data_IF_962614605825
#
_entry.id   IF_962614605825
#
_cell.length_a   1.000
_cell.length_b   1.000
_cell.length_c   1.000
_cell.angle_alpha   90.00
_cell.angle_beta   90.00
_cell.angle_gamma   90.00
#
_symmetry.space_group_name_H-M   'P 1'
#
loop_
_entity.id
_entity.type
_entity.pdbx_description
1 polymer ?
#
# COMPACT_ATOMS: atom_id res chain seq x y z
N UNK A 1 4.72 21.63 -2.72
CA UNK A 1 4.82 21.52 -0.98
C UNK A 1 3.37 22.09 -0.88
N UNK A 2 1.82 21.56 -0.36
CA UNK A 2 0.89 22.04 0.03
C UNK A 2 0.85 22.94 1.26
N UNK A 3 0.39 24.05 1.80
CA UNK A 3 0.78 24.69 2.69
C UNK A 3 0.05 24.07 3.66
N UNK A 4 0.48 23.42 5.05
CA UNK A 4 -0.35 23.11 6.04
C UNK A 4 -1.23 24.11 6.78
N UNK A 5 -2.67 23.86 6.64
CA UNK A 5 -3.03 25.06 6.96
C UNK A 5 -3.18 25.02 9.04
N UNK A 6 -3.33 25.66 9.52
CA UNK A 6 -2.89 25.89 10.88
C UNK A 6 -4.49 25.36 11.30
N UNK A 7 -4.87 24.49 11.22
CA UNK A 7 -6.10 24.09 12.10
C UNK A 7 -5.74 23.60 13.73
N UNK A 8 -6.08 25.02 14.02
CA UNK A 8 -6.31 25.04 15.70
C UNK A 8 -7.65 24.10 16.10
N UNK A 9 -7.44 23.23 15.82
CA UNK A 9 -8.43 22.41 16.66
C UNK A 9 -8.82 22.24 17.86
N UNK A 10 -9.92 21.67 18.66
CA UNK A 10 -9.63 21.60 19.94
C UNK A 10 -8.96 20.34 20.29
N UNK A 11 -8.66 19.67 19.39
CA UNK A 11 -7.32 18.38 19.85
C UNK A 11 -6.35 19.11 20.11
N UNK A 12 -5.53 20.49 20.18
CA UNK A 12 -4.66 21.09 20.86
C UNK A 12 -4.84 20.58 22.45
N UNK A 13 -5.73 20.20 23.03
CA UNK A 13 -5.66 20.52 24.14
C UNK A 13 -5.80 19.23 25.15
N UNK A 14 -5.81 17.84 23.73
CA UNK A 14 -5.47 16.77 24.57
C UNK A 14 -4.05 16.05 24.42
N UNK A 15 -4.07 15.10 25.14
CA UNK A 15 -2.45 14.58 24.62
C UNK A 15 -2.14 14.14 23.32
N UNK A 16 -1.05 13.98 23.35
CA UNK A 16 -0.44 12.94 21.79
C UNK A 16 -0.05 11.39 21.72
N UNK A 17 -1.08 10.75 21.29
CA UNK A 17 -1.61 9.27 20.99
C UNK A 17 -0.56 8.87 20.15
N UNK A 18 -0.04 7.62 20.65
CA UNK A 18 0.71 6.50 19.26
C UNK A 18 -0.32 5.43 19.53
N UNK A 19 -1.43 5.78 18.04
CA UNK A 19 -2.09 4.07 17.36
C UNK A 19 -1.00 3.63 16.46
N UNK A 20 -1.24 2.29 17.38
CA UNK A 20 -0.59 0.89 16.25
C UNK A 20 -1.44 1.65 14.87
N UNK A 21 -0.54 1.00 13.68
CA UNK A 21 -1.34 1.05 12.24
C UNK A 21 -1.66 -0.29 11.91
N UNK A 22 -2.55 -0.27 11.19
CA UNK A 22 -2.67 -1.85 11.38
C UNK A 22 -3.11 -2.22 9.49
N UNK A 23 -2.82 -2.77 8.82
CA UNK A 23 -2.99 -3.06 7.16
C UNK A 23 -4.15 -4.36 7.64
N UNK A 24 -5.48 -4.10 6.73
CA UNK A 24 -6.34 -4.92 6.45
C UNK A 24 -6.25 -5.28 5.04
N UNK A 25 -5.85 -6.73 4.36
CA UNK A 25 -5.89 -6.74 3.18
C UNK A 25 -8.02 -6.91 2.52
N UNK A 26 -8.38 -6.50 1.58
CA UNK A 26 -9.49 -6.78 1.63
C UNK A 26 -10.35 -7.74 2.10
N UNK A 27 -9.83 -9.07 1.62
CA UNK A 27 -10.72 -10.56 2.25
C UNK A 27 -10.87 -10.32 3.44
N UNK A 28 -9.95 -9.53 4.55
CA UNK A 28 -10.33 -9.64 5.80
C UNK A 28 -11.50 -8.75 6.11
N UNK A 29 -11.38 -7.24 5.68
CA UNK A 29 -12.64 -6.22 5.57
C UNK A 29 -13.86 -7.37 4.56
N UNK A 30 -13.57 -7.74 4.03
CA UNK A 30 -14.79 -8.43 3.31
C UNK A 30 -15.41 -9.82 3.90
N UNK A 31 -14.84 -10.56 4.52
CA UNK A 31 -15.08 -11.57 5.75
C UNK A 31 -15.74 -10.89 7.07
N UNK A 32 -14.95 -9.58 7.20
CA UNK A 32 -16.12 -8.95 8.35
C UNK A 32 -17.22 -8.82 7.87
N UNK A 33 -17.21 -7.65 6.77
CA UNK A 33 -18.76 -7.11 6.35
C UNK A 33 -19.62 -8.04 6.31
N UNK A 34 -19.18 -9.29 5.36
CA UNK A 34 -20.21 -10.86 5.38
C UNK A 34 -20.86 -11.51 6.80
N UNK A 35 -20.38 -11.23 7.62
CA UNK A 35 -20.41 -11.72 9.36
C UNK A 35 -21.54 -10.81 9.32
N UNK A 36 -21.39 -9.07 9.13
CA UNK A 36 -22.23 -8.45 9.98
C UNK A 36 -23.53 -7.95 9.29
N UNK A 37 -23.27 -8.54 8.13
CA UNK A 37 -24.13 -8.16 6.87
C UNK A 37 -25.37 -9.26 6.73
N UNK A 38 -26.79 -8.95 7.84
CA UNK A 38 -27.97 -9.36 7.40
C UNK A 38 -28.34 -10.15 5.56
N UNK A 39 -27.70 -9.29 5.00
CA UNK A 39 -28.10 -10.18 3.49
C UNK A 39 -27.44 -10.94 3.20
N UNK A 40 -26.40 -10.94 3.27
CA UNK A 40 -24.92 -12.45 3.45
C UNK A 40 -24.97 -13.08 4.24
N UNK A 41 -25.82 -12.80 5.24
CA UNK A 41 -25.23 -14.27 6.35
C UNK A 41 -26.53 -15.14 6.34
N UNK A 42 -27.60 -14.76 5.60
CA UNK A 42 -29.18 -15.50 5.56
C UNK A 42 -28.51 -16.59 4.39
N UNK A 43 -27.43 -16.11 3.52
CA UNK A 43 -27.32 -17.09 2.25
C UNK A 43 -25.74 -17.69 2.78
N UNK A 44 -24.99 -18.31 3.72
CA UNK A 44 -23.83 -18.64 4.03
C UNK A 44 -24.13 -19.53 5.56
N UNK A 45 -24.55 -20.64 5.24
CA UNK A 45 -24.27 -21.63 6.31
C UNK A 45 -23.08 -22.20 6.88
N UNK A 46 -22.32 -21.57 7.87
CA UNK A 46 -20.80 -22.06 8.26
C UNK A 46 -19.98 -21.03 7.90
N UNK A 47 -20.50 -19.67 8.00
CA UNK A 47 -19.37 -18.05 8.61
C UNK A 47 -19.09 -18.36 9.51
N UNK A 48 -17.35 -18.16 9.64
CA UNK A 48 -16.42 -18.51 11.05
C UNK A 48 -16.75 -16.96 11.72
N UNK A 49 -16.98 -17.93 13.36
CA UNK A 49 -17.51 -16.76 14.08
C UNK A 49 -16.01 -16.27 14.47
N UNK A 50 -14.34 -16.27 13.82
CA UNK A 50 -13.16 -15.84 14.18
C UNK A 50 -13.50 -13.95 13.47
N UNK A 51 -14.34 -13.88 12.28
CA UNK A 51 -14.39 -12.78 11.41
C UNK A 51 -15.90 -11.88 12.26
N UNK A 52 -16.05 -12.57 13.76
CA UNK A 52 -17.46 -11.42 13.94
C UNK A 52 -16.15 -10.66 15.19
N UNK A 53 -15.63 -11.92 15.83
CA UNK A 53 -14.77 -11.62 17.27
C UNK A 53 -13.67 -10.64 16.45
N UNK A 54 -12.95 -10.63 15.48
CA UNK A 54 -12.14 -9.99 14.95
C UNK A 54 -12.68 -8.57 14.59
N UNK A 55 -13.73 -8.36 14.25
CA UNK A 55 -14.15 -6.85 13.88
C UNK A 55 -14.65 -6.27 15.19
N UNK A 56 -15.44 -6.69 15.98
CA UNK A 56 -15.75 -6.28 17.51
C UNK A 56 -14.15 -5.89 18.37
N UNK A 57 -13.69 -6.73 17.85
CA UNK A 57 -11.77 -6.32 18.25
C UNK A 57 -11.56 -4.98 18.08
N UNK A 58 -11.14 -4.90 16.93
CA UNK A 58 -10.91 -3.72 16.04
C UNK A 58 -11.73 -2.87 16.38
N UNK A 59 -13.00 -3.08 16.32
CA UNK A 59 -13.51 -1.61 16.53
C UNK A 59 -13.76 -1.42 17.89
N UNK A 60 -13.34 -2.25 18.83
CA UNK A 60 -13.42 -1.64 20.29
C UNK A 60 -11.89 -0.83 20.37
N UNK A 61 -11.03 -1.17 19.55
CA UNK A 61 -9.38 -1.09 19.82
C UNK A 61 -9.29 0.32 19.41
N UNK A 62 -10.01 0.44 17.92
CA UNK A 62 -9.94 1.70 17.17
C UNK A 62 -10.82 2.84 18.45
N UNK A 63 -11.88 2.65 18.73
CA UNK A 63 -12.73 3.32 19.65
C UNK A 63 -11.90 3.87 20.67
N UNK A 64 -10.99 2.82 21.14
CA UNK A 64 -9.76 2.86 22.09
C UNK A 64 -8.67 4.12 22.17
N UNK A 65 -8.64 4.34 21.09
CA UNK A 65 -7.54 5.37 19.89
C UNK A 65 -6.46 4.56 20.33
N UNK A 66 -6.40 3.22 20.30
CA UNK A 66 -4.78 2.00 20.72
C UNK A 66 -4.62 1.81 18.77
N UNK A 67 -5.81 1.91 18.10
CA UNK A 67 -5.06 1.28 16.74
C UNK A 67 -6.17 1.62 16.09
N UNK A 68 -5.56 2.23 14.14
CA UNK A 68 -6.31 2.58 13.30
C UNK A 68 -5.83 1.56 12.09
N UNK A 69 -7.05 0.92 11.03
CA UNK A 69 -6.77 0.57 10.33
C UNK A 69 -7.13 1.62 8.71
N UNK A 70 -5.94 1.98 8.64
CA UNK A 70 -6.18 3.12 7.53
C UNK A 70 -6.73 2.60 5.99
N UNK A 71 -7.49 3.12 5.42
CA UNK A 71 -8.03 3.01 4.17
C UNK A 71 -6.82 2.97 2.97
N UNK A 72 -6.93 2.62 2.04
CA UNK A 72 -6.25 3.07 0.73
C UNK A 72 -7.12 2.32 -0.66
N UNK A 73 -5.78 3.36 -1.89
CA UNK A 73 -6.63 2.82 -2.85
C UNK A 73 -6.41 1.48 -3.65
N UNK A 74 -6.08 0.70 -3.36
CA UNK A 74 -6.00 -1.01 -3.22
C UNK A 74 -7.44 -1.28 -3.08
N UNK A 75 -7.80 -1.20 -1.76
CA UNK A 75 -9.42 -1.34 -1.38
C UNK A 75 -10.37 -0.88 -1.91
N UNK A 76 -10.51 0.70 -2.51
CA UNK A 76 -11.59 1.30 -2.99
C UNK A 76 -11.46 0.31 -4.51
N UNK A 77 -10.34 0.11 -5.46
CA UNK A 77 -10.01 -0.66 -6.84
C UNK A 77 -10.40 -2.12 -6.49
N UNK A 78 -10.08 -2.10 -5.45
CA UNK A 78 -10.95 -3.78 -5.35
C UNK A 78 -12.35 -4.13 -5.22
N UNK A 79 -12.90 -3.28 -4.04
CA UNK A 79 -14.06 -2.90 -3.58
C UNK A 79 -15.13 -2.63 -5.06
N UNK A 80 -14.30 -1.58 -5.87
CA UNK A 80 -15.07 -0.89 -7.54
C UNK A 80 -16.01 -2.14 -7.84
N UNK A 81 -14.88 -3.54 -7.76
CA UNK A 81 -15.54 -4.51 -8.71
C UNK A 81 -16.30 -5.46 -7.96
N UNK A 82 -16.89 -5.17 -6.81
CA UNK A 82 -17.87 -6.01 -6.11
C UNK A 82 -19.16 -5.21 -6.17
N UNK A 83 -20.45 -6.51 -6.29
CA UNK A 83 -21.90 -5.94 -5.43
C UNK A 83 -21.84 -5.55 -4.10
N UNK A 84 -21.46 -5.51 -3.39
CA UNK A 84 -20.72 -4.79 -1.90
C UNK A 84 -20.09 -3.99 -1.54
N UNK A 85 -19.87 -2.95 -2.68
CA UNK A 85 -18.89 -1.57 -2.54
C UNK A 85 -19.48 -0.52 -1.30
N UNK A 86 -20.71 -0.50 -1.34
CA UNK A 86 -21.27 0.28 -0.42
C UNK A 86 -20.80 -0.07 0.91
N UNK A 87 -21.16 -1.08 1.26
CA UNK A 87 -21.00 -1.94 2.44
C UNK A 87 -19.48 -2.34 2.88
N UNK A 88 -18.83 -2.36 2.02
CA UNK A 88 -17.27 -2.44 2.47
C UNK A 88 -16.60 -0.87 2.65
N UNK A 89 -16.78 -0.07 1.39
CA UNK A 89 -16.73 1.42 1.89
C UNK A 89 -16.90 1.59 3.60
N UNK A 90 -18.19 1.16 4.12
CA UNK A 90 -18.37 1.60 5.33
C UNK A 90 -17.97 0.91 6.32
N UNK A 91 -17.46 -0.30 6.16
CA UNK A 91 -16.39 -1.02 6.96
C UNK A 91 -15.08 -0.15 7.05
N UNK A 92 -14.40 0.03 6.23
CA UNK A 92 -12.95 1.16 6.11
C UNK A 92 -13.39 2.41 6.76
N UNK A 93 -14.37 3.13 6.10
CA UNK A 93 -14.44 4.54 6.99
C UNK A 93 -14.84 4.15 8.41
N UNK A 94 -15.31 3.31 9.01
CA UNK A 94 -15.37 2.94 10.68
C UNK A 94 -13.55 2.47 11.00
N UNK A 95 -13.35 1.55 10.46
CA UNK A 95 -12.14 1.14 11.05
C UNK A 95 -10.64 2.04 11.09
N UNK A 96 -11.25 3.18 9.55
CA UNK A 96 -9.77 4.01 9.16
C UNK A 96 -9.96 5.20 9.98
N UNK A 97 -11.09 5.56 10.86
CA UNK A 97 -11.87 6.40 10.80
C UNK A 97 -11.40 8.18 10.03
N UNK A 98 -11.73 7.57 8.68
CA UNK A 98 -11.30 8.70 7.94
C UNK A 98 -9.93 8.86 7.51
N UNK A 99 -8.70 8.28 7.88
CA UNK A 99 -7.56 7.87 7.42
C UNK A 99 -7.06 6.96 6.33
N UNK A 100 -6.46 7.96 5.68
CA UNK A 100 -6.31 6.95 4.07
C UNK A 100 -4.64 7.11 3.74
N UNK A 101 -4.09 5.88 3.47
CA UNK A 101 -2.85 6.17 2.95
C UNK A 101 -3.03 7.00 1.27
N UNK A 102 -1.86 8.05 0.95
CA UNK A 102 -1.78 8.56 -0.19
C UNK A 102 -1.53 7.14 -0.92
N UNK A 103 -1.89 7.67 -2.21
CA UNK A 103 -1.85 6.44 -3.69
C UNK A 103 -0.42 6.15 -3.46
N UNK A 104 -0.03 4.95 -3.84
CA UNK A 104 0.90 4.32 -4.41
C UNK A 104 2.37 4.99 -4.69
N UNK A 105 1.52 5.81 -6.08
CA UNK A 105 3.37 6.81 -6.70
C UNK A 105 3.40 7.83 -6.07
N UNK A 106 2.38 8.43 -5.55
CA UNK A 106 2.77 9.63 -4.02
C UNK A 106 3.78 9.16 -3.30
N UNK A 107 3.44 7.80 -2.58
CA UNK A 107 4.60 7.18 -1.56
C UNK A 107 5.87 6.77 -2.29
N UNK A 108 5.74 6.49 -3.51
CA UNK A 108 7.13 5.80 -4.00
C UNK A 108 8.02 6.78 -4.68
N UNK A 109 6.96 8.60 -4.90
CA UNK A 109 8.00 9.18 -5.36
C UNK A 109 8.63 9.52 -4.05
N UNK A 110 7.87 9.75 -3.05
CA UNK A 110 8.52 10.41 -1.63
C UNK A 110 9.45 9.40 -1.00
N UNK A 111 9.40 8.30 -1.37
CA UNK A 111 10.94 7.39 -1.23
C UNK A 111 11.90 7.97 -1.93
N UNK A 112 11.85 7.54 -3.50
CA UNK A 112 12.80 7.64 -4.28
C UNK A 112 13.36 9.29 -4.09
N UNK A 113 12.42 10.68 -3.90
CA UNK A 113 13.38 11.71 -3.43
C UNK A 113 13.83 11.97 -2.22
N UNK A 114 13.74 11.35 -1.52
CA UNK A 114 14.44 11.15 -0.24
C UNK A 114 15.55 10.21 -0.61
N UNK A 115 15.31 8.60 -1.04
CA UNK A 115 16.92 8.01 -1.62
C UNK A 115 18.03 8.74 -2.25
N UNK A 116 17.21 9.27 -3.23
CA UNK A 116 17.85 9.97 -4.91
C UNK A 116 18.38 10.97 -4.19
N UNK A 117 18.05 12.27 -3.01
CA UNK A 117 18.80 12.99 -2.39
C UNK A 117 19.66 12.39 -1.36
N UNK A 118 19.30 11.56 -0.60
CA UNK A 118 20.89 10.96 0.06
C UNK A 118 22.00 10.24 -1.00
N UNK A 119 21.60 9.68 -2.02
CA UNK A 119 22.62 9.47 -2.87
C UNK A 119 23.61 10.63 -3.40
N UNK A 120 22.45 11.50 -3.86
CA UNK A 120 23.71 12.97 -4.37
C UNK A 120 24.36 13.73 -3.24
N UNK A 121 23.95 13.70 -2.12
CA UNK A 121 24.96 14.30 -1.32
C UNK A 121 25.64 12.97 -0.21
N UNK A 122 26.16 11.78 -1.00
CA UNK A 122 27.35 10.73 -0.54
C UNK A 122 26.50 9.91 0.44
N UNK A 123 25.16 9.73 1.05
CA UNK A 123 24.66 9.66 2.03
C UNK A 123 24.04 7.92 1.95
N UNK A 124 24.53 7.35 0.44
CA UNK A 124 23.70 6.44 0.26
C UNK A 124 23.39 5.11 0.96
N UNK A 125 24.31 4.99 1.83
CA UNK A 125 23.67 3.88 3.36
C UNK A 125 22.41 4.01 4.09
N UNK A 126 22.60 5.67 4.39
CA UNK A 126 21.67 6.09 5.16
C UNK A 126 19.36 5.04 4.85
N UNK A 127 19.45 4.72 5.80
CA UNK A 127 17.71 4.75 5.91
C UNK A 127 16.86 5.43 5.70
N UNK A 128 15.72 5.50 4.80
CA UNK A 128 15.13 6.60 4.30
C UNK A 128 14.34 6.99 6.10
N UNK A 129 13.80 8.11 6.27
CA UNK A 129 13.36 8.42 7.58
C UNK A 129 12.00 9.41 7.14
N UNK A 130 10.85 8.23 5.97
CA UNK A 130 9.46 8.85 5.86
C UNK A 130 8.97 8.35 7.22
N UNK A 131 8.21 9.09 7.57
CA UNK A 131 7.34 9.26 8.79
C UNK A 131 5.76 8.55 8.22
N UNK A 132 5.05 7.78 8.91
CA UNK A 132 3.65 7.46 8.86
C UNK A 132 3.03 8.86 8.48
N UNK A 133 3.00 9.69 9.32
CA UNK A 133 2.60 10.96 8.49
C UNK A 133 2.25 11.69 7.65
N UNK A 134 3.54 11.41 7.06
CA UNK A 134 3.85 11.77 6.06
C UNK A 134 3.52 11.39 4.73
N UNK A 135 2.89 10.37 4.57
CA UNK A 135 1.89 9.28 3.47
C UNK A 135 0.57 8.96 3.73
N UNK A 136 0.08 9.58 4.83
CA UNK A 136 -1.32 9.49 5.11
C UNK A 136 -2.29 11.07 4.80
N UNK A 137 -3.70 11.05 4.53
CA UNK A 137 -4.36 12.08 4.59
C UNK A 137 -4.73 12.42 5.65
N UNK A 138 -4.43 13.49 6.76
CA UNK A 138 -4.90 13.51 8.40
C UNK A 138 -3.83 12.96 9.20
N UNK A 139 -3.89 13.34 10.24
CA UNK A 139 -2.74 12.60 11.11
C UNK A 139 -3.54 11.18 11.79
N UNK A 140 -2.54 10.35 11.73
CA UNK A 140 -2.78 9.25 12.40
C UNK A 140 -2.52 9.28 14.05
N UNK A 141 -2.04 10.33 14.89
CA UNK A 141 -2.18 10.05 15.85
C UNK A 141 -2.95 11.35 16.34
N UNK A 142 -3.73 11.63 15.84
CA UNK A 142 -5.21 12.44 16.12
C UNK A 142 -6.04 11.87 17.11
N UNK A 143 -6.76 12.45 17.83
CA UNK A 143 -8.00 11.77 18.70
C UNK A 143 -9.34 11.75 17.48
N UNK A 144 -9.74 10.53 17.63
CA UNK A 144 -10.85 10.43 16.32
C UNK A 144 -12.18 12.12 16.45
N UNK A 145 -12.48 12.01 15.46
CA UNK A 145 -13.50 13.35 15.40
C UNK A 145 -15.15 12.16 15.70
N UNK A 146 -15.88 12.38 16.39
CA UNK A 146 -17.26 11.77 16.70
C UNK A 146 -18.12 11.74 15.33
N UNK A 147 -17.61 13.14 13.96
CA UNK A 147 -18.61 13.35 12.76
C UNK A 147 -17.88 12.93 11.82
N UNK A 148 -18.29 11.88 11.16
CA UNK A 148 -17.37 11.17 10.08
C UNK A 148 -18.03 12.20 8.81
N UNK A 149 -17.67 12.72 7.98
CA UNK A 149 -18.52 13.18 6.52
C UNK A 149 -18.17 11.97 5.64
N UNK A 150 -19.18 11.43 5.33
CA UNK A 150 -19.03 10.34 3.87
C UNK A 150 -19.07 11.22 2.29
N UNK A 151 -18.41 11.60 1.75
CA UNK A 151 -18.13 11.85 0.30
C UNK A 151 -18.96 10.45 -0.63
N UNK A 152 -20.35 10.78 -1.11
CA UNK A 152 -20.50 9.63 -2.39
C UNK A 152 -19.57 9.95 -3.08
N UNK A 153 -18.92 8.83 -3.95
CA UNK A 153 -18.45 8.81 -5.49
C UNK A 153 -19.42 7.72 -5.77
N UNK A 154 -19.57 8.61 -7.04
CA UNK A 154 -20.43 7.67 -8.40
C UNK A 154 -19.75 6.79 -8.90
N UNK A 155 -19.97 5.19 -8.85
CA UNK A 155 -19.22 4.65 -9.49
C UNK A 155 -18.94 4.70 -11.09
N UNK A 156 -17.76 4.33 -11.83
CA UNK A 156 -17.95 4.54 -13.35
C UNK A 156 -17.60 3.73 -13.55
N UNK A 157 -18.37 3.18 -14.39
CA UNK A 157 -18.28 1.77 -14.88
C UNK A 157 -16.99 1.72 -16.44
N UNK A 158 -16.67 2.61 -17.00
CA UNK A 158 -15.59 2.48 -17.78
C UNK A 158 -13.88 2.74 -16.81
N UNK A 159 -14.07 3.14 -16.05
CA UNK A 159 -12.62 3.09 -14.78
C UNK A 159 -13.21 1.66 -14.30
N UNK A 160 -14.17 0.86 -13.94
CA UNK A 160 -14.21 -0.68 -13.70
C UNK A 160 -13.75 -1.07 -14.68
N UNK A 161 -14.02 -1.31 -16.13
CA UNK A 161 -13.67 -1.93 -16.87
C UNK A 161 -12.07 -1.80 -17.32
N UNK A 162 -11.63 -0.75 -17.47
CA UNK A 162 -10.18 -0.43 -17.65
C UNK A 162 -9.49 -1.10 -16.49
N UNK A 163 -10.18 -1.02 -15.02
CA UNK A 163 -9.45 -1.67 -13.98
C UNK A 163 -8.93 -3.01 -14.10
N UNK A 164 -10.23 -3.51 -14.58
CA UNK A 164 -10.36 -5.29 -14.80
C UNK A 164 -9.43 -5.73 -16.16
N UNK A 165 -9.24 -5.10 -17.04
CA UNK A 165 -8.21 -5.22 -18.27
C UNK A 165 -6.83 -5.31 -17.83
N UNK A 166 -6.69 -3.76 -17.20
CA UNK A 166 -5.33 -3.80 -16.85
C UNK A 166 -4.45 -4.96 -15.63
N UNK A 167 -6.04 -5.30 -14.70
CA UNK A 167 -5.79 -6.94 -14.09
C UNK A 167 -5.22 -8.04 -14.85
N UNK A 168 -6.03 -8.39 -16.09
CA UNK A 168 -5.87 -9.57 -16.89
C UNK A 168 -4.43 -8.77 -17.93
N UNK A 169 -4.17 -8.23 -18.19
CA UNK A 169 -2.54 -7.92 -18.70
C UNK A 169 -1.56 -7.89 -17.34
N UNK A 170 -1.70 -7.30 -16.64
CA UNK A 170 -0.69 -7.75 -15.38
C UNK A 170 -0.09 -9.24 -15.31
N UNK A 171 -1.74 -10.26 -15.03
CA UNK A 171 -1.65 -11.51 -14.99
C UNK A 171 -0.97 -12.19 -15.58
N UNK A 172 -1.43 -11.64 -17.43
CA UNK A 172 -0.73 -12.27 -18.23
C UNK A 172 0.47 -11.91 -18.36
N UNK A 173 1.52 -11.00 -17.75
CA UNK A 173 3.13 -10.94 -18.05
C UNK A 173 3.59 -11.81 -17.32
N UNK A 174 2.60 -11.70 -15.67
CA UNK A 174 3.62 -12.48 -15.10
C UNK A 174 3.46 -13.79 -15.33
N UNK A 175 2.53 -14.56 -15.93
CA UNK A 175 2.50 -15.98 -16.37
C UNK A 175 3.51 -16.57 -17.55
N UNK A 176 3.82 -15.06 -18.38
CA UNK A 176 4.96 -15.13 -19.25
C UNK A 176 6.41 -15.44 -18.75
N UNK A 177 6.58 -14.34 -17.60
CA UNK A 177 7.75 -14.33 -17.08
C UNK A 177 7.88 -15.33 -15.79
N UNK A 178 6.55 -16.32 -15.22
CA UNK A 178 6.57 -17.66 -14.69
C UNK A 178 7.25 -18.24 -15.20
N UNK A 179 6.95 -18.45 -16.67
CA UNK A 179 7.19 -19.62 -17.25
C UNK A 179 9.00 -19.40 -17.68
N UNK A 180 9.83 -17.77 -18.18
CA UNK A 180 10.71 -17.56 -17.85
C UNK A 180 11.54 -18.31 -16.64
N UNK A 181 10.88 -17.99 -15.51
CA UNK A 181 11.71 -18.44 -14.52
C UNK A 181 11.51 -19.70 -14.05
N UNK A 182 10.54 -20.57 -14.23
CA UNK A 182 10.95 -22.20 -14.34
C UNK A 182 11.42 -22.86 -15.12
N UNK A 183 11.81 -22.07 -16.43
CA UNK A 183 12.91 -22.41 -17.66
C UNK A 183 14.18 -22.84 -17.04
N UNK A 184 14.59 -21.19 -16.35
CA UNK A 184 15.87 -21.47 -16.17
C UNK A 184 16.45 -22.10 -14.89
N UNK A 185 15.56 -22.27 -14.36
CA UNK A 185 16.29 -23.42 -13.47
C UNK A 185 16.96 -22.71 -11.96
N UNK A 186 17.30 -21.51 -12.44
CA UNK A 186 18.12 -20.95 -11.21
C UNK A 186 17.61 -20.80 -9.78
N UNK A 187 18.02 -21.11 -8.99
CA UNK A 187 17.28 -21.06 -7.29
C UNK A 187 18.22 -20.39 -6.25
N UNK A 188 19.14 -19.16 -7.04
CA UNK A 188 19.70 -18.74 -6.58
C UNK A 188 18.49 -17.24 -6.36
N UNK A 189 18.15 -16.75 -5.02
CA UNK A 189 17.56 -15.63 -4.82
C UNK A 189 17.83 -14.44 -4.84
N UNK A 190 19.51 -14.19 -4.59
CA UNK A 190 20.54 -12.19 -5.18
C UNK A 190 20.48 -12.66 -6.38
N UNK A 191 20.48 -13.56 -7.42
CA UNK A 191 20.36 -13.57 -8.72
C UNK A 191 19.33 -13.04 -9.01
N UNK A 192 18.41 -13.62 -8.46
CA UNK A 192 16.47 -12.88 -8.98
C UNK A 192 16.55 -11.27 -8.40
N UNK A 193 17.12 -11.18 -7.28
CA UNK A 193 16.71 -10.43 -6.44
C UNK A 193 17.16 -9.05 -7.40
N UNK A 194 18.49 -9.10 -7.44
CA UNK A 194 19.52 -8.18 -8.64
C UNK A 194 18.88 -8.13 -10.47
N UNK A 195 18.31 -8.93 -10.84
CA UNK A 195 17.86 -9.13 -11.90
C UNK A 195 16.06 -7.97 -11.83
N UNK A 196 15.94 -8.61 -10.82
CA UNK A 196 14.49 -7.56 -10.83
C UNK A 196 15.16 -5.72 -10.21
N UNK A 197 15.90 -5.65 -9.22
CA UNK A 197 16.81 -4.12 -9.54
C UNK A 197 16.79 -3.46 -10.44
N UNK A 198 18.04 -4.41 -11.52
CA UNK A 198 18.67 -3.84 -12.76
C UNK A 198 17.47 -3.62 -13.48
N UNK A 199 16.46 -4.25 -13.72
CA UNK A 199 15.19 -4.45 -14.83
C UNK A 199 14.22 -2.74 -14.59
N UNK A 200 14.31 -2.58 -12.93
CA UNK A 200 13.45 -1.49 -12.83
C UNK A 200 14.08 -0.16 -12.85
N UNK A 201 15.16 -0.11 -12.98
CA UNK A 201 16.18 1.00 -13.89
C UNK A 201 16.21 1.10 -15.03
N UNK A 202 16.68 -0.12 -15.75
CA UNK A 202 16.43 -0.25 -17.26
C UNK A 202 15.08 0.13 -17.73
N UNK A 203 14.11 -0.44 -17.21
CA UNK A 203 12.53 -0.17 -17.52
C UNK A 203 11.99 1.36 -17.50
N UNK A 204 12.54 1.84 -16.10
CA UNK A 204 12.03 3.40 -15.99
C UNK A 204 12.84 4.01 -16.98
N UNK A 205 13.92 3.87 -17.55
CA UNK A 205 14.68 4.55 -18.23
C UNK A 205 14.05 4.89 -19.75
N UNK A 206 13.49 3.35 -19.95
CA UNK A 206 13.67 3.08 -21.60
C UNK A 206 11.73 3.79 -21.75
N UNK A 207 11.17 3.46 -20.48
CA UNK A 207 10.10 4.22 -20.14
C UNK A 207 9.54 5.85 -20.47
N UNK A 208 11.03 6.26 -20.08
CA UNK A 208 11.30 7.79 -20.13
C UNK A 208 11.49 8.41 -21.83
N UNK A 209 12.56 7.53 -22.09
CA UNK A 209 13.39 7.93 -23.58
C UNK A 209 11.83 7.40 -24.51
N UNK A 210 11.25 6.09 -24.41
CA UNK A 210 9.95 6.65 -25.24
C UNK A 210 8.87 7.38 -25.00
N UNK A 211 8.75 7.73 -23.88
CA UNK A 211 7.96 8.74 -24.01
C UNK A 211 8.38 10.19 -24.47
N UNK A 212 9.74 10.77 -23.72
CA UNK A 212 9.93 11.49 -25.01
C UNK A 212 10.35 11.78 -26.43
N UNK A 213 10.50 10.59 -26.71
CA UNK A 213 10.60 10.06 -28.69
C UNK A 213 8.78 11.01 -28.98
N UNK A 214 8.11 9.76 -28.55
CA UNK A 214 6.39 9.88 -28.57
C UNK A 214 6.27 12.02 -28.71
N UNK A 215 6.37 12.49 -27.46
CA UNK A 215 6.29 14.19 -27.42
C UNK A 215 7.21 14.32 -28.71
N UNK A 216 8.13 14.23 -28.53
CA UNK A 216 8.95 14.66 -30.29
C UNK A 216 8.25 14.77 -31.45
N UNK A 217 7.83 13.18 -31.49
CA UNK A 217 7.28 13.16 -32.74
C UNK A 217 6.04 13.75 -33.02
N UNK A 218 4.82 14.13 -31.74
CA UNK A 218 3.76 15.07 -31.80
C UNK A 218 4.23 16.29 -31.74
N UNK A 219 5.19 16.75 -31.39
CA UNK A 219 5.54 18.25 -31.86
C UNK A 219 5.78 18.58 -33.23
N UNK A 220 6.36 17.46 -33.94
CA UNK A 220 6.74 17.88 -35.12
C UNK A 220 5.84 17.61 -36.59
N UNK A 221 4.68 16.60 -35.46
CA UNK A 221 3.76 16.57 -36.58
C UNK A 221 1.79 16.49 -35.59
N UNK A 222 1.74 18.16 -35.86
CA UNK A 222 0.63 18.53 -34.72
C UNK A 222 -1.00 18.23 -35.58
N UNK A 223 -1.22 17.35 -36.56
CA UNK A 223 -2.45 17.18 -36.58
C UNK A 223 -2.48 15.65 -35.66
N UNK A 224 -2.88 16.48 -34.53
CA UNK A 224 -3.56 15.40 -33.19
C UNK A 224 -4.70 15.83 -33.13
N UNK A 225 -5.40 14.24 -34.37
CA UNK A 225 -7.04 14.02 -34.67
C UNK A 225 -7.93 13.28 -33.60
N UNK A 226 -6.73 12.48 -32.78
CA UNK A 226 -7.59 11.50 -31.90
C UNK A 226 -7.28 11.79 -30.54
N UNK A 227 -8.67 11.47 -29.45
CA UNK A 227 -8.54 11.09 -28.37
C UNK A 227 -6.94 10.66 -27.19
N UNK A 228 -6.46 9.28 -28.22
CA UNK A 228 -6.06 8.63 -28.22
C UNK A 228 -4.65 9.03 -28.23
N UNK A 229 -4.17 10.05 -28.54
CA UNK A 229 -3.11 10.76 -28.92
C UNK A 229 -2.76 12.04 -27.75
N UNK A 230 -3.68 12.71 -27.01
CA UNK A 230 -3.66 13.21 -26.04
C UNK A 230 -3.03 12.31 -24.26
N UNK A 231 -3.94 11.04 -24.94
CA UNK A 231 -3.63 10.20 -23.47
C UNK A 231 -2.10 9.56 -23.88
N UNK A 232 -1.38 9.52 -24.80
CA UNK A 232 -0.49 9.50 -25.21
C UNK A 232 0.97 10.30 -24.04
N UNK A 233 0.38 11.54 -24.20
CA UNK A 233 0.97 12.99 -23.64
C UNK A 233 0.85 12.67 -22.57
N UNK A 234 0.11 12.30 -21.49
CA UNK A 234 0.41 11.57 -20.35
C UNK A 234 1.66 10.79 -19.78
N UNK A 235 2.41 11.45 -18.41
CA UNK A 235 2.83 10.72 -18.03
C UNK A 235 2.66 9.44 -17.14
N UNK A 236 3.41 8.43 -17.70
CA UNK A 236 3.68 7.14 -17.05
C UNK A 236 4.09 7.13 -15.61
N UNK A 237 4.04 6.21 -14.51
CA UNK A 237 4.46 6.32 -13.02
C UNK A 237 6.24 6.11 -13.10
N UNK A 238 6.96 5.52 -14.18
CA UNK A 238 8.01 5.24 -14.59
C UNK A 238 8.74 7.24 -14.75
N UNK A 239 8.30 7.87 -16.22
CA UNK A 239 8.28 8.78 -16.19
C UNK A 239 8.26 10.01 -14.92
N UNK A 240 6.96 9.91 -14.80
CA UNK A 240 6.89 10.63 -13.34
C UNK A 240 8.21 10.92 -12.11
N UNK A 241 8.86 9.52 -11.94
CA UNK A 241 9.48 8.69 -11.24
C UNK A 241 10.97 9.85 -11.90
N UNK A 242 11.57 9.81 -13.09
CA UNK A 242 12.58 10.21 -14.05
C UNK A 242 12.44 11.90 -13.65
N UNK A 243 10.98 12.29 -14.07
CA UNK A 243 10.88 14.20 -13.73
C UNK A 243 11.08 14.29 -12.35
N UNK A 244 10.61 13.48 -11.38
CA UNK A 244 10.96 13.65 -9.75
C UNK A 244 12.67 13.55 -9.58
N UNK A 245 12.97 12.67 -10.21
CA UNK A 245 14.78 12.92 -10.21
C UNK A 245 15.48 14.18 -10.96
N UNK A 246 14.55 14.69 -12.09
CA UNK A 246 15.87 15.86 -12.93
C UNK A 246 15.05 17.38 -12.17
N UNK A 247 13.85 16.89 -11.10
CA UNK A 247 13.61 17.85 -10.56
C UNK A 247 14.34 18.46 -9.62
N UNK A 248 14.77 17.27 -8.45
CA UNK A 248 15.90 17.55 -7.87
C UNK A 248 17.13 17.46 -8.12
N UNK A 249 17.46 17.43 -9.15
CA UNK A 249 18.71 17.34 -9.59
C UNK A 249 18.99 19.35 -9.64
N UNK A 250 18.06 19.78 -10.40
CA UNK A 250 17.77 21.27 -10.83
C UNK A 250 17.79 22.13 -9.04
N UNK A 251 17.03 21.65 -7.94
CA UNK A 251 17.15 21.74 -6.95
C UNK A 251 18.75 21.73 -6.10
N UNK A 252 19.36 21.45 -6.78
CA UNK A 252 21.24 20.97 -6.31
C UNK A 252 21.67 21.47 -7.06
N UNK A 253 20.89 22.63 -7.74
CA UNK A 253 22.13 23.58 -9.38
C UNK A 253 22.72 22.59 -10.36
N UNK A 254 22.04 21.39 -10.83
CA UNK A 254 22.61 21.08 -11.98
C UNK A 254 21.77 21.60 -12.66
N UNK A 255 22.15 22.45 -13.92
CA UNK A 255 21.31 23.04 -14.46
C UNK A 255 21.32 22.43 -16.39
N UNK A 256 22.11 22.04 -16.24
CA UNK A 256 22.73 21.27 -17.79
C UNK A 256 22.00 19.78 -17.97
N UNK A 257 20.73 19.59 -18.74
CA UNK A 257 20.04 18.23 -18.97
C UNK A 257 20.69 17.01 -19.36
N UNK A 258 22.01 17.01 -20.40
CA UNK A 258 22.74 15.87 -20.50
C UNK A 258 23.46 15.47 -19.35
N UNK A 259 24.13 16.10 -18.69
CA UNK A 259 24.32 16.06 -17.04
C UNK A 259 23.21 15.37 -16.17
N UNK A 260 22.26 16.36 -16.18
CA UNK A 260 21.06 15.66 -15.16
C UNK A 260 20.57 14.06 -15.64
N UNK A 261 20.21 13.78 -17.10
CA UNK A 261 20.22 12.48 -17.57
C UNK A 261 21.57 11.33 -17.25
N UNK A 262 22.81 11.79 -17.52
CA UNK A 262 23.75 11.01 -16.98
C UNK A 262 23.91 10.72 -15.19
N UNK A 263 23.85 11.40 -14.57
CA UNK A 263 23.80 11.11 -12.94
C UNK A 263 22.86 10.23 -12.61
N UNK A 264 20.85 10.21 -13.23
CA UNK A 264 19.99 9.73 -13.08
C UNK A 264 20.42 7.93 -13.60
N UNK A 265 21.59 7.65 -14.75
CA UNK A 265 21.72 6.85 -15.70
C UNK A 265 23.02 6.18 -14.16
N UNK A 266 23.83 6.86 -13.77
CA UNK A 266 25.09 6.61 -12.62
C UNK A 266 23.89 5.98 -11.21
N UNK A 267 23.19 6.93 -11.18
CA UNK A 267 22.54 6.30 -9.82
C UNK A 267 21.78 4.55 -10.03
N UNK A 268 21.07 4.61 -11.23
CA UNK A 268 20.36 3.28 -11.66
C UNK A 268 21.93 2.22 -11.63
N UNK A 269 23.13 2.80 -11.79
CA UNK A 269 23.92 1.74 -11.80
C UNK A 269 24.92 1.11 -10.22
N UNK A 270 24.80 2.72 -9.29
CA UNK A 270 25.52 2.67 -8.32
C UNK A 270 25.16 3.00 -6.73
N UNK A 271 23.43 3.35 -6.95
CA UNK A 271 23.06 3.53 -5.78
C UNK A 271 22.65 2.03 -4.86
N UNK A 272 22.48 1.87 -3.19
CA UNK A 272 22.12 0.61 -3.13
C UNK A 272 20.47 0.61 -2.77
N UNK A 273 20.13 -0.19 -3.49
CA UNK A 273 18.32 0.04 -3.59
C UNK A 273 17.83 -1.09 -2.07
N UNK A 274 19.05 -1.62 -1.51
CA UNK A 274 18.46 -2.09 -0.37
C UNK A 274 17.80 -1.30 0.68
N UNK A 275 17.85 -0.13 0.61
CA UNK A 275 17.35 1.27 1.73
C UNK A 275 16.20 2.01 0.57
N UNK A 276 16.12 1.68 -0.87
CA UNK A 276 14.78 2.30 -1.32
C UNK A 276 13.27 0.82 -1.23
N UNK A 277 12.86 1.26 -0.02
CA UNK A 277 11.84 0.54 0.31
C UNK A 277 10.49 -0.34 -0.85
N UNK A 278 9.92 0.44 -1.25
CA UNK A 278 9.34 -0.19 -2.59
C UNK A 278 9.79 -1.22 -3.38
N UNK A 279 10.89 -0.46 -4.10
CA UNK A 279 12.06 -1.32 -5.02
C UNK A 279 12.27 -2.74 -3.98
N UNK A 280 12.87 -2.61 -3.11
CA UNK A 280 13.60 -3.77 -2.40
C UNK A 280 12.29 -4.70 -1.79
N UNK A 281 11.82 -4.32 -1.29
CA UNK A 281 10.25 -5.14 -0.41
C UNK A 281 9.79 -6.06 -2.16
N UNK A 282 9.45 -5.27 -3.28
CA UNK A 282 8.86 -5.61 -4.58
C UNK A 282 9.66 -7.05 -4.91
N UNK A 283 11.06 -6.37 -5.33
CA UNK A 283 12.07 -6.87 -5.78
C UNK A 283 12.16 -8.32 -4.92
N UNK A 284 12.05 -8.32 -4.04
CA UNK A 284 12.20 -9.69 -3.10
C UNK A 284 11.32 -10.41 -3.08
N UNK A 285 10.04 -9.67 -3.07
CA UNK A 285 9.03 -10.79 -3.32
C UNK A 285 9.24 -11.46 -4.87
N UNK A 286 9.24 -10.94 -5.64
CA UNK A 286 9.14 -11.25 -7.19
C UNK A 286 10.59 -12.40 -7.34
N UNK A 287 11.71 -12.19 -6.81
CA UNK A 287 12.81 -13.27 -6.31
C UNK A 287 12.50 -14.73 -5.45
N UNK A 288 11.73 -14.30 -4.63
CA UNK A 288 11.13 -15.48 -3.88
C UNK A 288 10.25 -16.34 -4.81
N UNK A 289 9.11 -15.51 -5.67
CA UNK A 289 8.65 -16.21 -6.95
C UNK A 289 9.47 -16.75 -7.80
N UNK A 290 10.53 -16.19 -7.89
CA UNK A 290 10.86 -16.53 -9.30
C UNK A 290 12.19 -18.74 -8.69
N UNK A 291 12.80 -18.35 -8.08
CA UNK A 291 12.79 -19.08 -6.73
C UNK A 291 12.37 -20.07 -6.94
N UNK A 292 11.08 -20.01 -6.43
CA UNK A 292 10.07 -21.24 -6.42
C UNK A 292 9.11 -21.98 -7.38
N UNK A 293 9.69 -20.67 -8.81
CA UNK A 293 9.40 -21.13 -10.04
C UNK A 293 10.58 -21.73 -10.66
N UNK A 294 11.50 -21.89 -10.42
CA UNK A 294 12.71 -22.77 -10.80
C UNK A 294 13.00 -23.81 -9.81
N UNK A 295 12.84 -23.33 -8.64
CA UNK A 295 12.33 -25.09 -8.09
C UNK A 295 11.72 -26.08 -8.23
N UNK A 296 10.81 -25.61 -9.50
CA UNK A 296 9.80 -26.56 -9.89
C UNK A 296 8.12 -26.56 -9.13
N UNK A 297 7.87 -25.06 -9.14
CA UNK A 297 6.25 -25.04 -8.75
C UNK A 297 5.92 -25.22 -10.17
N UNK A 298 4.59 -25.62 -9.99
CA UNK A 298 3.98 -25.48 -11.73
C UNK A 298 3.17 -24.64 -11.24
N UNK A 299 2.75 -23.86 -10.88
CA UNK A 299 1.21 -23.04 -11.00
C UNK A 299 1.99 -21.77 -10.60
N UNK A 300 1.17 -20.78 -11.62
CA UNK A 300 1.88 -19.30 -11.73
C UNK A 300 0.84 -18.75 -10.16
N UNK A 301 1.60 -17.58 -9.67
CA UNK A 301 0.75 -16.52 -8.85
C UNK A 301 -0.64 -16.64 -9.29
N UNK A 302 -1.42 -16.53 -8.47
CA UNK A 302 -2.82 -15.80 -8.64
C UNK A 302 -2.90 -14.64 -9.26
N UNK A 303 -4.18 -14.28 -9.88
CA UNK A 303 -4.30 -12.52 -10.39
C UNK A 303 -4.43 -11.65 -9.39
N UNK A 304 -4.42 -11.81 -8.62
CA UNK A 304 -4.15 -10.93 -7.20
C UNK A 304 -2.99 -10.48 -6.84
N UNK A 305 -1.55 -11.18 -7.11
CA UNK A 305 -0.12 -11.39 -6.37
C UNK A 305 0.45 -10.11 -6.49
N UNK A 306 0.04 -10.08 -7.95
CA UNK A 306 1.26 -8.35 -8.40
C UNK A 306 0.59 -7.08 -7.32
N UNK A 307 -0.42 -7.18 -7.45
CA UNK A 307 -1.27 -6.24 -6.63
C UNK A 307 -1.13 -6.09 -5.40
N UNK A 308 -0.87 -7.50 -4.35
CA UNK A 308 -0.52 -7.57 -3.21
C UNK A 308 0.72 -7.29 -2.81
N UNK A 309 2.14 -7.84 -4.14
CA UNK A 309 3.45 -7.18 -4.08
C UNK A 309 3.61 -5.67 -4.01
N UNK A 310 2.60 -5.15 -4.99
CA UNK A 310 2.61 -3.47 -5.01
C UNK A 310 2.40 -3.04 -3.35
N UNK A 311 1.01 -3.26 -3.30
CA UNK A 311 0.53 -2.97 -1.84
C UNK A 311 1.64 -3.29 -0.57
N UNK A 312 1.95 -4.82 0.11
CA UNK A 312 3.01 -4.92 0.67
C UNK A 312 4.31 -4.22 0.56
N UNK A 313 4.84 -3.98 -0.75
CA UNK A 313 5.88 -3.26 -0.85
C UNK A 313 5.53 -1.41 -0.43
N UNK A 314 4.19 -1.10 -0.63
CA UNK A 314 4.58 0.46 -0.43
C UNK A 314 3.85 0.78 0.96
N UNK A 315 3.39 -0.10 1.80
CA UNK A 315 2.57 -0.40 3.02
C UNK A 315 3.63 -0.68 4.39
N UNK A 316 4.29 -1.67 3.76
CA UNK A 316 4.97 -2.72 5.40
C UNK A 316 5.68 -1.67 5.94
N UNK A 317 6.04 -0.94 5.47
CA UNK A 317 7.26 0.42 6.27
C UNK A 317 6.97 0.90 7.19
N UNK A 318 5.24 1.17 7.02
CA UNK A 318 4.71 1.98 7.77
C UNK A 318 3.87 1.71 8.71
N UNK A 319 3.67 0.27 8.48
CA UNK A 319 2.49 -0.41 9.43
C UNK A 319 3.65 -1.31 10.87
N UNK A 320 2.50 -1.20 12.03
CA UNK A 320 2.85 -1.96 13.14
C UNK A 320 2.47 -3.31 13.22
N UNK A 321 1.79 -4.17 11.96
CA UNK A 321 1.33 -5.25 11.58
C UNK A 321 0.25 -4.92 10.30
N UNK A 322 0.36 -6.27 9.51
CA UNK A 322 -0.40 -6.33 8.42
C UNK A 322 -0.61 -7.94 8.26
N UNK A 323 -2.14 -7.69 8.29
CA UNK A 323 -3.04 -9.13 7.54
C UNK A 323 -3.11 -9.36 6.26
N UNK A 324 -2.82 -10.18 5.53
CA UNK A 324 -2.43 -10.54 4.12
C UNK A 324 -3.11 -11.38 3.77
N UNK A 325 -2.60 -12.30 2.87
CA UNK A 325 -3.45 -13.16 2.19
C UNK A 325 -2.16 -14.78 2.31
N UNK A 326 -2.18 -15.59 2.91
CA UNK A 326 -1.53 -17.25 3.08
C UNK A 326 -0.24 -16.70 2.02
N UNK A 327 -0.37 -16.81 1.14
CA UNK A 327 1.14 -16.60 -0.04
C UNK A 327 1.98 -15.87 -0.16
N UNK A 328 1.15 -14.35 0.18
CA UNK A 328 2.36 -13.56 0.24
C UNK A 328 3.18 -13.63 1.82
N UNK A 329 2.42 -13.81 2.53
CA UNK A 329 2.67 -13.91 4.00
C UNK A 329 3.79 -15.25 4.12
N UNK A 330 3.65 -16.75 3.29
CA UNK A 330 4.36 -17.49 3.30
C UNK A 330 5.93 -17.15 2.93
N UNK A 331 5.60 -16.24 1.72
CA UNK A 331 6.86 -15.21 1.28
C UNK A 331 7.94 -14.24 2.24
N UNK A 332 7.04 -13.73 3.03
CA UNK A 332 7.46 -12.72 3.64
C UNK A 332 8.39 -13.80 4.78
N UNK A 333 7.68 -14.70 5.65
CA UNK A 333 7.83 -15.25 6.46
C UNK A 333 9.24 -16.45 6.34
N UNK A 334 9.56 -16.68 4.68
CA UNK A 334 10.53 -17.61 4.11
C UNK A 334 11.75 -17.08 4.42
N UNK A 335 13.13 -18.01 4.37
CA UNK A 335 14.36 -17.48 3.94
C UNK A 335 14.69 -17.41 2.45
N UNK A 336 15.21 -16.79 2.15
CA UNK A 336 16.43 -15.64 3.02
C UNK A 336 15.45 -14.36 2.88
N UNK A 337 14.26 -14.19 2.69
CA UNK A 337 13.03 -12.64 2.45
C UNK A 337 13.19 -12.42 4.13
N UNK A 338 12.65 -13.22 4.98
CA UNK A 338 12.56 -12.78 6.19
C UNK A 338 13.83 -12.06 7.16
N UNK A 339 15.22 -12.21 6.70
CA UNK A 339 16.39 -12.05 7.37
C UNK A 339 16.58 -10.42 6.36
N UNK A 340 16.00 -10.29 5.48
CA UNK A 340 16.29 -8.97 4.52
C UNK A 340 15.21 -7.96 4.52
N UNK A 341 14.06 -8.49 5.50
CA UNK A 341 12.75 -7.18 5.14
C UNK A 341 13.37 -6.02 5.78
N UNK A 342 14.31 -6.41 7.41
CA UNK A 342 14.72 -5.02 7.85
C UNK A 342 13.54 -3.79 8.59
N UNK A 343 12.08 -4.36 8.50
CA UNK A 343 11.15 -3.98 9.03
C UNK A 343 10.23 -4.58 10.13
N UNK A 344 10.07 -4.16 11.21
CA UNK A 344 9.47 -4.38 12.09
C UNK A 344 8.06 -4.88 12.38
N UNK A 345 7.38 -4.74 11.25
CA UNK A 345 6.74 -5.09 10.98
C UNK A 345 6.01 -6.48 10.97
N UNK A 346 4.67 -6.87 11.91
CA UNK A 346 4.58 -8.29 12.23
C UNK A 346 3.90 -8.66 11.48
N UNK A 347 3.47 -9.33 10.34
CA UNK A 347 3.08 -10.19 9.31
C UNK A 347 2.00 -11.13 9.70
N UNK A 348 0.53 -11.65 9.70
CA UNK A 348 -0.28 -12.15 10.15
C UNK A 348 -1.13 -12.90 8.33
N UNK A 349 -1.54 -13.55 8.72
CA UNK A 349 -2.57 -14.61 7.77
C UNK A 349 -3.49 -15.19 8.19
N UNK A 350 -4.61 -15.77 7.31
CA UNK A 350 -5.77 -16.71 7.66
C UNK A 350 -5.13 -18.02 8.59
N UNK A 351 -3.73 -18.15 8.14
CA UNK A 351 -3.45 -19.56 8.71
C UNK A 351 -2.80 -19.46 10.44
N UNK A 352 -2.50 -17.91 10.77
CA UNK A 352 -2.02 -17.87 12.18
C UNK A 352 -3.12 -16.25 12.87
N UNK A 353 -4.24 -16.62 12.53
CA UNK A 353 -5.01 -15.79 12.65
C UNK A 353 -5.17 -15.62 14.33
N UNK A 354 -5.34 -16.69 15.26
CA UNK A 354 -5.40 -16.45 16.33
C UNK A 354 -4.45 -15.43 16.90
N UNK A 355 -2.75 -15.59 16.69
CA UNK A 355 -2.32 -15.31 17.06
C UNK A 355 -2.19 -13.80 16.87
N UNK A 356 -3.06 -13.51 15.22
CA UNK A 356 -3.56 -12.04 15.33
C UNK A 356 -4.42 -11.65 16.49
N UNK A 357 -5.34 -12.57 16.82
CA UNK A 357 -6.08 -12.06 17.94
C UNK A 357 -5.22 -12.01 19.34
N UNK A 358 -3.93 -12.40 19.45
CA UNK A 358 -3.07 -12.31 20.77
C UNK A 358 -2.76 -11.34 20.46
N UNK A 359 -1.89 -10.56 19.58
CA UNK A 359 -1.58 -9.35 19.18
C UNK A 359 -2.40 -8.38 19.57
N UNK A 360 -3.44 -8.20 19.32
CA UNK A 360 -4.67 -6.89 19.36
C UNK A 360 -4.82 -7.22 20.94
N UNK A 361 -4.94 -8.73 21.78
CA UNK A 361 -5.09 -8.60 23.43
C UNK A 361 -3.67 -7.57 23.63
N UNK A 362 -2.15 -7.90 23.32
CA UNK A 362 -1.43 -7.24 23.73
C UNK A 362 -1.08 -5.83 23.76
N UNK A 363 -1.86 -5.11 22.79
CA UNK A 363 -2.56 -3.75 22.16
C UNK A 363 -2.74 -3.35 23.55
N UNK A 364 -4.57 -3.82 23.81
CA UNK A 364 -5.07 -3.09 25.22
C UNK A 364 -4.28 -3.53 26.37
N UNK A 365 -3.87 -4.89 26.59
CA UNK A 365 -3.03 -4.78 27.54
C UNK A 365 -1.56 -3.88 28.20
N UNK A 366 -1.36 -3.47 27.16
CA UNK A 366 -0.36 -2.33 26.87
C UNK A 366 -0.86 -0.95 27.42
N UNK A 367 -1.95 -0.81 26.84
CA UNK A 367 -2.48 0.50 27.58
C UNK A 367 -2.81 1.14 28.70
N UNK A 368 -2.00 2.42 28.92
CA UNK A 368 -1.86 2.58 30.56
C UNK A 368 -3.78 3.15 31.20
N UNK A 369 -3.51 2.85 32.15
CA UNK A 369 -5.06 3.24 33.07
C UNK A 369 -5.55 4.94 32.64
N UNK A 370 -4.71 5.32 32.74
CA UNK A 370 -4.63 6.65 32.46
C UNK A 370 -5.26 7.20 30.71
N UNK A 371 -4.98 6.55 29.87
CA UNK A 371 -5.30 6.41 29.24
C UNK A 371 -6.68 6.10 28.22
N UNK A 372 -7.01 4.89 29.38
CA UNK A 372 -8.24 4.58 29.46
C UNK A 372 -9.43 5.30 29.76
N UNK A 373 -8.96 6.10 31.00
CA UNK A 373 -9.95 6.65 31.73
C UNK A 373 -10.00 7.71 30.85
N UNK A 374 -9.34 8.18 30.55
CA UNK A 374 -9.28 9.87 29.22
C UNK A 374 -10.04 9.47 27.91
N UNK A 375 -9.69 8.06 27.46
CA UNK A 375 -10.94 8.13 26.50
C UNK A 375 -12.61 8.32 27.05
N UNK A 376 -12.61 7.62 28.09
CA UNK A 376 -13.62 7.50 28.99
C UNK A 376 -14.46 8.74 29.22
N UNK A 377 -13.75 9.80 29.59
CA UNK A 377 -13.84 10.77 29.79
C UNK A 377 -14.03 11.90 28.39
N UNK A 378 -13.60 11.75 27.72
CA UNK A 378 -13.72 12.39 26.10
C UNK A 378 -14.72 11.67 25.75
N UNK A 379 -15.28 10.47 25.50
CA UNK A 379 -16.24 9.46 24.07
C UNK A 379 -17.48 9.25 25.25
N UNK A 380 -16.97 9.44 26.80
CA UNK A 380 -18.11 8.23 27.62
C UNK A 380 -17.48 6.31 27.15
N UNK A 381 -18.32 5.63 28.38
CA UNK A 381 -18.08 4.51 28.35
C UNK A 381 -18.69 3.73 27.58
N UNK A 382 -19.64 3.98 26.69
CA UNK A 382 -20.56 3.01 25.80
C UNK A 382 -19.69 3.42 24.77
N UNK A 383 -19.08 4.44 24.62
CA UNK A 383 -17.55 4.40 23.33
C UNK A 383 -17.38 3.33 22.93
N UNK A 384 -15.95 2.27 23.78
CA UNK A 384 -15.52 0.91 23.11
C UNK A 384 -17.09 0.02 22.84
N UNK A 385 -18.37 0.11 22.77
CA UNK A 385 -18.79 -0.91 22.62
C UNK A 385 -18.44 -1.17 21.18
N UNK A 386 -18.46 -2.32 20.71
CA UNK A 386 -18.24 -2.66 19.21
C UNK A 386 -19.74 -2.06 18.03
N UNK A 387 -19.57 -1.78 17.25
CA UNK A 387 -21.10 -1.39 16.36
C UNK A 387 -21.60 -2.56 15.73
N UNK A 388 -21.96 -3.86 16.18
CA UNK A 388 -22.58 -5.29 15.69
C UNK A 388 -23.68 -4.56 14.48
N UNK A 389 -24.12 -3.51 15.06
CA UNK A 389 -25.28 -3.35 13.89
C UNK A 389 -25.06 -2.60 12.78
N UNK A 390 -23.89 -2.27 11.98
CA UNK A 390 -23.09 -1.44 11.22
C UNK A 390 -24.42 -1.56 10.08
N UNK A 391 -24.54 -2.30 9.58
CA UNK A 391 -25.84 -3.21 8.28
C UNK A 391 -26.95 -3.33 8.88
N UNK A 392 -27.64 -3.12 10.15
CA UNK A 392 -29.00 -3.31 10.28
C UNK A 392 -29.53 -2.10 9.81
N UNK A 393 -31.15 -2.04 9.26
CA UNK A 393 -31.76 -0.89 9.11
C UNK A 393 -31.68 -0.44 10.73
N UNK A 394 -31.66 1.03 10.71
CA UNK A 394 -32.18 2.26 11.71
C UNK A 394 -33.45 2.09 11.54
N UNK A 395 -33.72 2.08 12.99
CA UNK A 395 -35.90 1.80 13.15
C UNK A 395 -36.14 2.90 13.51
#
# INVERSE_FOLDING_TARGET
MYPKGNERSVSSLLPKINKKVIYLDQFVISNMMKVLNPKTKANKKGIDDFWLRLFERLDSLSKLQLVVCPDSEYHDNESQVTVFYKELKRMYELLSHGKTFYDKETIKNFQLHEHFTNWLVGKNSNALNLEIEEIVHGSINSWTSRLIISVKREINMEAIEALLEHRNQSYSAIESVFRLWSESKNTDFNYWYKNEVEAFGKGTLNMYFKHQLKLYELWNNPELDDFEDYEALLPSSSVRLVNTMLKVLGEHGVEDELLKLSKIVEYFKTANFDNLPFLHLSASLFASIARKAAAGRKKPPNKGTVNDIEMISTFLPYCDAMFIDNECASYLNEKPLVDKIGFPTKIFSQSIREEFMQFLDEIEQSASKEHIDLVTKVYGESWKTPYVTLYKPIK
#
